data_IF_842727358735
#
_entry.id   IF_842727358735
#
_cell.length_a   1.000
_cell.length_b   1.000
_cell.length_c   1.000
_cell.angle_alpha   90.00
_cell.angle_beta   90.00
_cell.angle_gamma   90.00
#
_symmetry.space_group_name_H-M   'P 1'
#
loop_
_entity.id
_entity.type
_entity.pdbx_description
1 polymer ?
#
# COMPACT_ATOMS: atom_id res chain seq x y z
N UNK A 1 -16.80 8.71 17.74
CA UNK A 1 -16.35 8.25 16.42
C UNK A 1 -16.20 7.24 16.08
N UNK A 2 -16.14 6.29 15.37
CA UNK A 2 -15.92 5.00 14.98
C UNK A 2 -14.56 5.25 14.50
N UNK A 3 -13.69 4.13 15.16
CA UNK A 3 -12.58 4.51 13.82
C UNK A 3 -12.46 4.19 12.33
N UNK A 4 -11.72 4.96 11.49
CA UNK A 4 -12.20 4.72 9.97
C UNK A 4 -11.47 3.74 9.51
N UNK A 5 -11.68 2.96 8.75
CA UNK A 5 -10.40 2.04 8.02
C UNK A 5 -9.23 2.59 8.11
N UNK A 6 -8.73 3.64 7.82
CA UNK A 6 -7.15 3.98 7.64
C UNK A 6 -6.76 4.13 9.11
N UNK A 7 -7.41 4.05 10.43
CA UNK A 7 -7.46 3.79 11.64
C UNK A 7 -7.02 2.73 11.74
N UNK A 8 -7.65 1.75 11.26
CA UNK A 8 -7.44 0.27 11.82
C UNK A 8 -6.30 -0.22 10.99
N UNK A 9 -6.27 0.09 9.34
CA UNK A 9 -4.87 -0.05 8.80
C UNK A 9 -3.72 0.35 9.51
N UNK A 10 -3.58 1.40 10.06
CA UNK A 10 -2.24 1.97 10.72
C UNK A 10 -2.30 1.13 11.84
N UNK A 11 -3.30 1.11 12.51
CA UNK A 11 -2.92 -0.13 13.75
C UNK A 11 -2.50 -1.49 13.56
N UNK A 12 -2.87 -1.81 12.57
CA UNK A 12 -2.48 -3.00 12.14
C UNK A 12 -0.78 -2.87 11.68
N UNK A 13 -0.47 -1.93 10.80
CA UNK A 13 0.49 -1.81 10.47
C UNK A 13 1.79 -1.50 11.57
N UNK A 14 1.34 -1.19 12.60
CA UNK A 14 2.50 -0.81 13.81
C UNK A 14 2.19 -1.77 14.45
N UNK A 15 1.00 -2.40 14.92
CA UNK A 15 1.19 -3.32 16.09
C UNK A 15 1.18 -4.93 15.55
N UNK A 16 1.50 -5.29 14.27
CA UNK A 16 1.27 -6.84 13.71
C UNK A 16 2.26 -6.46 12.50
N UNK A 17 2.11 -5.63 11.59
CA UNK A 17 3.49 -6.25 10.43
C UNK A 17 4.39 -5.32 10.22
N UNK A 18 4.68 -4.51 11.11
CA UNK A 18 5.86 -3.75 10.59
C UNK A 18 6.98 -4.26 11.62
N UNK A 19 6.57 -5.06 12.90
CA UNK A 19 7.63 -6.18 13.68
C UNK A 19 7.46 -7.23 13.06
N UNK A 20 7.15 -8.15 11.94
CA UNK A 20 7.10 -9.28 11.23
C UNK A 20 8.16 -8.18 10.21
N UNK A 21 8.22 -7.37 9.48
CA UNK A 21 9.11 -7.02 8.46
C UNK A 21 10.63 -6.53 9.07
N UNK A 22 10.41 -5.84 10.29
CA UNK A 22 11.99 -5.36 10.73
C UNK A 22 12.32 -6.84 11.51
N UNK A 23 11.63 -7.74 11.45
CA UNK A 23 12.50 -8.95 12.16
C UNK A 23 12.75 -9.96 10.91
N UNK A 24 12.58 -9.86 10.12
CA UNK A 24 12.38 -10.81 8.94
C UNK A 24 13.41 -10.12 7.71
N UNK A 25 12.81 -8.76 7.47
CA UNK A 25 13.61 -8.30 6.48
C UNK A 25 13.90 -6.96 6.66
N UNK A 26 14.80 -6.62 8.11
CA UNK A 26 15.56 -5.42 8.11
C UNK A 26 15.47 -4.07 7.63
N UNK A 27 16.64 -5.05 5.94
CA UNK A 27 17.54 -3.92 5.14
C UNK A 27 16.20 -3.33 4.22
N UNK A 28 15.66 -4.27 3.61
CA UNK A 28 14.40 -4.31 2.75
C UNK A 28 12.88 -3.27 3.54
N UNK A 29 12.64 -3.55 5.00
CA UNK A 29 11.76 -2.42 5.51
C UNK A 29 12.22 -1.23 5.47
N UNK A 30 13.92 -0.97 5.58
CA UNK A 30 14.36 0.10 6.00
C UNK A 30 14.46 1.27 4.93
N UNK A 31 14.30 0.38 3.53
CA UNK A 31 14.02 1.39 2.40
C UNK A 31 12.73 1.00 1.41
N UNK A 32 11.66 0.62 2.30
CA UNK A 32 10.26 0.63 1.75
C UNK A 32 9.84 1.84 2.60
N UNK A 33 8.70 2.21 1.78
CA UNK A 33 7.54 3.74 1.97
C UNK A 33 6.15 2.66 2.44
N UNK A 34 5.90 3.02 3.79
CA UNK A 34 4.54 2.20 4.26
C UNK A 34 3.59 3.53 4.26
N UNK A 35 2.44 3.13 3.73
CA UNK A 35 0.97 3.88 3.90
C UNK A 35 -0.03 3.26 3.18
N UNK A 36 -1.24 4.34 3.39
CA UNK A 36 -2.64 4.22 2.20
C UNK A 36 -2.46 5.50 1.50
N UNK A 37 -2.03 5.01 0.52
CA UNK A 37 -2.31 5.75 -0.65
C UNK A 37 -2.91 5.05 -1.97
N UNK A 38 -3.05 5.94 -3.02
CA UNK A 38 -3.35 5.81 -4.58
C UNK A 38 -4.94 5.26 -4.67
N UNK A 39 -5.36 4.71 -5.32
CA UNK A 39 -6.63 4.41 -5.46
C UNK A 39 -7.22 4.18 -4.59
N UNK A 40 -8.54 4.20 -4.42
CA UNK A 40 -9.81 4.27 -3.00
C UNK A 40 -10.05 5.71 -2.68
N UNK A 41 -11.35 5.71 -2.50
CA UNK A 41 -12.14 6.54 -1.83
C UNK A 41 -11.84 7.18 -0.40
N UNK A 42 -10.89 6.23 0.40
CA UNK A 42 -10.31 6.19 1.84
C UNK A 42 -8.83 7.05 1.57
N UNK A 43 -8.21 6.50 0.78
CA UNK A 43 -7.07 7.72 0.97
C UNK A 43 -7.34 8.87 0.40
N UNK A 44 -8.36 9.32 0.19
CA UNK A 44 -8.94 10.81 -0.35
C UNK A 44 -9.96 11.06 1.08
N UNK A 45 -9.96 9.92 1.87
CA UNK A 45 -10.61 10.89 3.01
C UNK A 45 -12.37 10.95 2.63
N UNK A 46 -12.66 10.39 1.68
CA UNK A 46 -14.01 10.86 0.76
C UNK A 46 -15.11 9.46 1.68
N UNK A 47 -14.75 8.27 2.25
CA UNK A 47 -15.34 6.91 2.83
C UNK A 47 -16.62 7.42 3.17
N UNK A 48 -17.45 6.64 2.70
CA UNK A 48 -19.18 7.03 3.39
C UNK A 48 -19.99 5.57 3.44
N UNK A 49 -21.19 5.42 3.71
CA UNK A 49 -22.02 4.38 3.90
C UNK A 49 -21.85 3.39 2.88
N UNK A 50 -21.66 4.31 1.31
CA UNK A 50 -21.88 3.40 -0.39
C UNK A 50 -20.49 3.33 -0.60
N UNK A 51 -19.29 4.00 -0.33
CA UNK A 51 -17.81 3.83 -0.40
C UNK A 51 -17.39 2.00 -0.70
N UNK A 52 -17.79 1.83 0.63
CA UNK A 52 -17.55 0.64 1.58
C UNK A 52 -18.14 -0.96 0.22
N UNK A 53 -18.37 -0.90 -0.85
CA UNK A 53 -18.77 -1.61 -1.39
C UNK A 53 -17.36 -2.30 -2.45
N UNK A 54 -16.77 -1.49 -2.89
CA UNK A 54 -15.90 -1.50 -3.94
C UNK A 54 -14.52 -1.20 -3.30
N UNK A 55 -13.30 -1.91 -3.49
CA UNK A 55 -11.95 -1.23 -3.49
C UNK A 55 -11.69 -1.24 -2.03
N UNK A 56 -12.45 -1.34 -0.97
CA UNK A 56 -12.51 -0.77 0.22
C UNK A 56 -11.82 -2.40 1.10
N UNK A 57 -11.31 -1.73 2.23
CA UNK A 57 -10.78 -2.66 3.71
C UNK A 57 -9.68 -2.62 4.31
N UNK A 58 -9.23 -3.23 5.09
CA UNK A 58 -7.99 -3.29 5.64
C UNK A 58 -6.40 -3.04 4.53
N UNK A 59 -5.80 -2.01 4.34
CA UNK A 59 -4.24 -2.04 3.62
C UNK A 59 -3.49 -1.34 4.19
N UNK A 60 -2.42 -2.12 3.32
CA UNK A 60 -1.16 -1.04 3.89
C UNK A 60 -0.49 -1.11 2.70
N UNK A 61 0.09 -0.59 1.68
CA UNK A 61 0.54 0.18 0.89
C UNK A 61 2.22 0.06 1.43
N UNK A 62 3.01 -0.40 0.43
CA UNK A 62 4.27 -0.68 0.58
C UNK A 62 5.17 -0.32 -0.87
N UNK A 63 5.86 0.48 -1.33
CA UNK A 63 6.59 0.84 -2.61
C UNK A 63 8.28 0.41 -1.78
N UNK A 64 8.62 -0.53 -2.71
CA UNK A 64 9.82 -0.76 -2.59
C UNK A 64 10.89 -0.12 -4.04
N UNK A 65 12.28 -0.03 -3.89
CA UNK A 65 12.99 -0.17 -4.97
C UNK A 65 12.47 -1.07 -6.02
N UNK A 66 13.27 -0.96 -7.02
CA UNK A 66 12.47 -2.46 -8.65
C UNK A 66 13.39 -3.31 -8.57
N UNK A 67 14.40 -3.16 -7.96
CA UNK A 67 15.62 -3.83 -7.62
C UNK A 67 15.07 -4.99 -6.89
N UNK A 68 15.05 -4.60 -6.12
CA UNK A 68 14.35 -5.08 -4.52
C UNK A 68 13.40 -5.82 -4.55
N UNK A 69 12.33 -5.25 -5.51
CA UNK A 69 10.80 -5.67 -5.05
C UNK A 69 11.01 -6.85 -6.40
N UNK A 70 11.64 -6.77 -7.06
CA UNK A 70 12.14 -7.86 -8.10
C UNK A 70 12.36 -9.37 -7.56
N UNK A 71 13.93 -8.90 -6.77
CA UNK A 71 13.97 -9.64 -5.53
C UNK A 71 13.74 -10.42 -4.79
N UNK A 72 12.78 -9.60 -4.02
CA UNK A 72 11.99 -10.18 -2.94
C UNK A 72 10.73 -10.50 -2.57
N UNK A 73 9.95 -9.71 -3.43
CA UNK A 73 8.56 -9.41 -3.47
C UNK A 73 7.67 -11.09 -2.80
N UNK A 74 8.31 -12.11 -3.52
CA UNK A 74 7.48 -13.56 -2.96
C UNK A 74 7.90 -13.91 -1.78
N UNK A 75 9.24 -13.68 -1.38
CA UNK A 75 9.81 -13.93 -0.02
C UNK A 75 8.98 -13.00 1.05
N UNK A 76 8.68 -11.61 0.94
CA UNK A 76 8.23 -11.41 1.82
C UNK A 76 6.84 -11.04 1.86
N UNK A 77 5.75 -11.80 0.69
CA UNK A 77 4.39 -12.02 0.58
C UNK A 77 4.09 -13.49 1.55
N UNK A 78 5.06 -14.34 1.35
CA UNK A 78 5.48 -15.46 1.91
C UNK A 78 5.35 -15.60 3.70
N UNK A 79 6.42 -15.34 4.17
CA UNK A 79 6.78 -14.67 5.09
C UNK A 79 5.69 -14.02 5.84
N UNK A 80 5.58 -12.96 5.58
CA UNK A 80 3.93 -12.00 6.15
C UNK A 80 2.99 -12.78 6.08
N UNK A 81 2.31 -13.98 5.13
CA UNK A 81 1.54 -14.56 5.08
C UNK A 81 1.62 -15.89 6.57
N UNK A 82 2.83 -16.40 6.44
CA UNK A 82 3.02 -17.31 7.04
C UNK A 82 2.79 -16.86 8.74
N UNK A 83 2.85 -15.97 9.39
CA UNK A 83 2.73 -14.80 10.49
C UNK A 83 1.65 -14.29 10.53
N UNK A 84 0.95 -13.90 9.91
CA UNK A 84 -0.16 -13.06 9.96
C UNK A 84 -2.00 -13.90 11.02
N UNK A 85 -2.64 -13.12 11.61
CA UNK A 85 -3.65 -13.83 12.61
C UNK A 85 -4.71 -14.07 10.97
N UNK A 86 -5.97 -14.50 10.82
CA UNK A 86 -6.84 -14.43 10.17
C UNK A 86 -7.89 -13.28 10.06
N UNK A 87 -7.85 -12.71 11.13
CA UNK A 87 -8.39 -11.42 11.07
C UNK A 87 -8.05 -10.43 11.88
N UNK A 88 -8.33 -9.20 11.99
CA UNK A 88 -7.67 -8.36 12.79
C UNK A 88 -9.36 -6.97 12.59
N UNK A 89 -9.52 -6.36 14.00
CA UNK A 89 -10.79 -5.84 13.96
C UNK A 89 -12.25 -6.30 13.47
N UNK A 90 -12.02 -7.37 13.31
CA UNK A 90 -13.25 -8.22 12.20
C UNK A 90 -13.12 -8.78 10.52
N UNK A 91 -12.28 -7.43 10.30
CA UNK A 91 -11.32 -7.51 8.60
C UNK A 91 -10.98 -9.18 8.56
N UNK A 92 -11.24 -9.96 7.60
CA UNK A 92 -10.27 -10.88 6.98
C UNK A 92 -8.90 -10.36 6.20
N UNK A 93 -8.03 -11.06 6.88
CA UNK A 93 -6.65 -10.39 6.04
C UNK A 93 -5.94 -11.55 4.94
N UNK A 94 -7.13 -12.63 5.34
CA UNK A 94 -7.08 -13.68 4.04
C UNK A 94 -7.93 -13.96 3.16
N UNK A 95 -7.98 -13.69 1.98
CA UNK A 95 -8.65 -14.10 1.08
C UNK A 95 -8.08 -15.05 -0.11
N UNK A 96 -8.66 -16.22 -0.34
CA UNK A 96 -8.61 -16.89 -2.25
C UNK A 96 -7.02 -17.38 -1.66
N UNK A 97 -6.71 -18.01 -3.33
CA UNK A 97 -5.74 -18.82 -3.67
C UNK A 97 -4.29 -18.03 -3.06
N UNK A 98 -4.51 -16.37 -3.23
CA UNK A 98 -3.15 -15.23 -4.22
C UNK A 98 -2.40 -14.44 -3.12
N UNK A 99 -2.91 -14.51 -1.71
CA UNK A 99 -1.52 -13.54 -1.05
C UNK A 99 -2.58 -13.10 0.22
N UNK A 100 -1.92 -11.95 1.09
CA UNK A 100 -2.03 -11.10 1.89
C UNK A 100 -2.91 -10.07 1.46
N UNK A 101 -4.25 -10.24 1.71
CA UNK A 101 -5.40 -8.97 1.52
C UNK A 101 -4.63 -7.56 2.00
N UNK A 102 -3.93 -7.64 3.08
CA UNK A 102 -3.65 -6.59 3.95
C UNK A 102 -2.51 -5.88 3.30
N UNK A 103 -1.44 -6.54 2.99
CA UNK A 103 -0.31 -5.93 2.52
C UNK A 103 -0.51 -5.53 0.98
N UNK A 104 -0.31 -4.49 0.15
CA UNK A 104 -0.07 -4.33 -1.31
C UNK A 104 1.68 -3.80 -1.23
N UNK A 105 2.37 -4.72 -1.83
CA UNK A 105 3.40 -4.75 -2.25
C UNK A 105 3.51 -3.87 -4.00
N UNK A 106 4.49 -3.61 -4.53
CA UNK A 106 4.72 -2.61 -5.71
C UNK A 106 6.18 -2.08 -5.12
N UNK A 107 6.62 -2.15 -6.60
CA UNK A 107 8.11 -0.67 -6.69
C UNK A 107 7.68 0.23 -6.83
N UNK A 108 8.25 1.34 -7.04
CA UNK A 108 7.85 2.70 -7.03
C UNK A 108 7.86 3.37 -8.47
N UNK A 109 8.68 2.53 -8.90
CA UNK A 109 8.80 2.62 -10.34
C UNK A 109 7.18 1.91 -11.13
N UNK A 110 6.89 0.60 -10.45
CA UNK A 110 5.24 -0.21 -11.07
C UNK A 110 4.58 0.73 -10.85
N UNK A 111 4.81 1.52 -9.28
CA UNK A 111 3.00 2.22 -9.35
C UNK A 111 3.00 3.60 -10.21
N UNK A 112 4.01 4.46 -10.21
CA UNK A 112 4.24 5.47 -11.01
C UNK A 112 4.00 5.34 -12.86
N UNK A 113 4.14 3.94 -12.87
CA UNK A 113 4.11 3.51 -14.52
C UNK A 113 2.83 2.93 -14.56
N UNK A 114 1.84 2.65 -13.48
CA UNK A 114 0.60 2.16 -13.67
C UNK A 114 -0.18 3.54 -13.47
N UNK A 115 -0.10 4.32 -12.67
CA UNK A 115 -0.49 5.63 -12.50
C UNK A 115 -0.65 6.52 -13.34
N UNK A 116 0.39 6.55 -13.56
CA UNK A 116 1.01 8.43 -14.59
C UNK A 116 1.60 7.77 -15.79
N UNK A 117 2.00 6.96 -16.05
CA UNK A 117 2.95 6.14 -17.58
C UNK A 117 3.93 6.42 -17.60
N UNK A 118 4.32 6.50 -16.57
CA UNK A 118 6.12 7.17 -16.50
C UNK A 118 6.48 6.44 -15.16
N UNK A 119 7.65 6.18 -15.04
CA UNK A 119 8.26 5.32 -14.06
C UNK A 119 9.51 6.20 -12.88
N UNK A 120 9.06 7.19 -13.35
CA UNK A 120 10.00 8.67 -12.43
C UNK A 120 9.13 9.24 -12.55
N UNK A 121 9.42 10.52 -11.18
CA UNK A 121 8.72 11.64 -11.15
C UNK A 121 8.42 13.16 -12.43
N UNK A 122 7.83 13.32 -13.16
CA UNK A 122 7.87 13.81 -13.86
C UNK A 122 9.13 15.02 -14.02
N UNK A 123 9.78 15.04 -15.36
CA UNK A 123 10.97 16.54 -14.90
C UNK A 123 10.84 17.55 -15.64
N UNK A 124 9.94 17.25 -16.88
CA UNK A 124 9.77 18.46 -17.88
C UNK A 124 8.58 18.71 -17.59
N UNK A 125 8.04 20.34 -18.40
CA UNK A 125 6.67 20.61 -18.72
C UNK A 125 6.07 19.85 -19.88
N UNK A 126 7.19 19.17 -20.62
CA UNK A 126 6.07 18.36 -21.40
C UNK A 126 5.49 16.56 -20.70
N UNK A 127 5.90 16.32 -20.09
CA UNK A 127 5.64 15.30 -19.04
C UNK A 127 4.40 15.70 -18.20
N UNK A 128 4.69 16.57 -17.47
CA UNK A 128 3.70 17.60 -16.68
C UNK A 128 2.36 17.73 -17.58
N UNK A 129 2.49 17.72 -18.96
CA UNK A 129 1.15 18.24 -19.52
C UNK A 129 1.22 16.75 -19.99
N UNK A 130 1.62 15.84 -20.27
CA UNK A 130 0.62 14.51 -20.74
C UNK A 130 0.34 13.77 -19.47
N UNK A 131 0.19 14.21 -18.92
CA UNK A 131 -0.29 12.90 -17.16
C UNK A 131 -1.87 13.80 -17.16
N UNK A 132 -3.13 12.88 -17.12
CA UNK A 132 -4.31 13.83 -16.26
C UNK A 132 -4.07 14.01 -15.47
N UNK A 133 -4.88 15.19 -14.97
CA UNK A 133 -4.13 15.75 -13.56
C UNK A 133 -5.17 14.79 -12.01
N UNK A 134 -6.26 14.25 -12.82
CA UNK A 134 -6.73 13.18 -11.94
C UNK A 134 -5.75 12.35 -11.60
N UNK A 135 -5.13 11.80 -12.19
CA UNK A 135 -4.33 10.78 -12.02
C UNK A 135 -2.99 11.09 -11.33
N UNK A 136 -2.47 12.04 -11.11
CA UNK A 136 -1.77 12.59 -10.53
C UNK A 136 -2.40 13.01 -8.76
N UNK A 137 -3.44 12.45 -8.46
CA UNK A 137 -4.29 12.63 -6.94
C UNK A 137 -4.01 11.83 -6.43
N UNK A 138 -3.83 10.31 -7.41
CA UNK A 138 -3.57 9.27 -7.11
C UNK A 138 -2.31 8.70 -6.13
N UNK A 139 -0.96 9.84 -7.06
CA UNK A 139 0.24 9.44 -6.42
C UNK A 139 0.41 10.41 -5.31
N UNK A 140 -0.68 11.13 -5.03
CA UNK A 140 0.63 12.37 -3.90
C UNK A 140 -1.43 12.45 -2.84
N UNK A 141 -2.45 11.31 -2.77
CA UNK A 141 -2.85 11.36 -1.79
C UNK A 141 -2.57 10.59 -0.56
N UNK A 142 -3.98 10.08 0.20
CA UNK A 142 -3.61 9.10 1.69
C UNK A 142 -2.46 9.75 2.43
N UNK A 143 -1.52 8.94 2.68
CA UNK A 143 -0.79 9.07 4.20
C UNK A 143 0.61 7.61 4.46
N UNK A 144 1.75 8.95 4.70
CA UNK A 144 2.64 7.70 4.49
C UNK A 144 3.30 7.66 5.78
N UNK A 145 3.36 6.44 6.79
CA UNK A 145 3.41 6.70 8.31
C UNK A 145 4.80 5.42 8.68
N UNK A 146 5.70 5.20 7.35
CA UNK A 146 7.46 4.52 7.50
C UNK A 146 7.71 4.81 6.49
N UNK A 147 9.32 5.80 6.26
CA UNK A 147 9.91 5.80 5.00
C UNK A 147 11.03 5.79 5.42
#
# INVERSE_FOLDING_TARGET
MSQSIIDVSRDFFSQVLLPILEQEFPEETAQTAFGVFGYGSEALGLDDEYSSDHHWGLRVNALLPDGLFNARQDRILEVVAANLPDTYHGQSLREGYTGVKSLELDSLQGFLRRTIGLDHPPATPAEWLAIPEEDITHVINGQIWHD
#
